data_IF_004782210112
#
_entry.id   IF_004782210112
#
_cell.length_a   1.000
_cell.length_b   1.000
_cell.length_c   1.000
_cell.angle_alpha   90.00
_cell.angle_beta   90.00
_cell.angle_gamma   90.00
#
_symmetry.space_group_name_H-M   'P 1'
#
loop_
_entity.id
_entity.type
_entity.pdbx_description
1 polymer ?
#
# COMPACT_ATOMS: atom_id res chain seq x y z
N UNK A 1 -50.07 1.73 -36.60
CA UNK A 1 -49.42 0.62 -37.40
C UNK A 1 -48.00 1.69 -37.74
N UNK A 2 -47.05 1.46 -37.57
CA UNK A 2 -45.65 1.69 -37.67
C UNK A 2 -44.81 0.46 -38.38
N UNK A 3 -44.80 0.71 -39.92
CA UNK A 3 -43.45 -0.30 -40.32
C UNK A 3 -42.45 -0.60 -40.26
N UNK A 4 -41.82 -1.87 -40.28
CA UNK A 4 -40.23 -1.84 -39.80
C UNK A 4 -39.44 -1.62 -41.11
N UNK A 5 -38.32 -0.49 -40.67
CA UNK A 5 -37.42 -0.25 -41.90
C UNK A 5 -36.10 -1.33 -41.75
N UNK A 6 -35.83 -1.84 -43.19
CA UNK A 6 -34.58 -2.57 -43.56
C UNK A 6 -33.55 -2.35 -43.40
N UNK A 7 -32.82 -3.65 -42.24
CA UNK A 7 -31.53 -3.45 -41.77
C UNK A 7 -30.58 -3.98 -43.19
N UNK A 8 -29.79 -2.71 -43.89
CA UNK A 8 -28.65 -3.39 -45.04
C UNK A 8 -27.52 -3.58 -44.27
N UNK A 9 -26.91 -5.32 -44.65
CA UNK A 9 -26.30 -5.73 -44.10
C UNK A 9 -24.96 -5.20 -45.33
N UNK A 10 -24.40 -4.31 -44.62
CA UNK A 10 -22.79 -3.94 -45.82
C UNK A 10 -21.80 -5.04 -45.43
N UNK A 11 -21.96 -6.46 -46.37
CA UNK A 11 -20.76 -7.19 -46.61
C UNK A 11 -19.53 -6.51 -47.11
N UNK A 12 -18.45 -6.20 -45.80
CA UNK A 12 -16.68 -6.08 -46.10
C UNK A 12 -16.13 -7.13 -47.25
N UNK A 13 -16.12 -6.92 -48.36
CA UNK A 13 -15.12 -7.77 -49.02
C UNK A 13 -13.43 -7.82 -48.21
N UNK A 14 -13.19 -8.98 -48.17
CA UNK A 14 -12.16 -9.68 -47.71
C UNK A 14 -11.13 -9.47 -48.73
N UNK A 15 -10.79 -8.58 -49.00
CA UNK A 15 -9.27 -9.16 -50.17
C UNK A 15 -8.19 -8.97 -49.40
N UNK A 16 -7.83 -10.39 -49.81
CA UNK A 16 -6.68 -10.87 -49.79
C UNK A 16 -5.63 -10.37 -50.50
N UNK A 17 -5.38 -9.41 -49.72
CA UNK A 17 -4.26 -8.81 -50.84
C UNK A 17 -2.33 -9.62 -50.28
N UNK A 18 -2.07 -10.34 -50.68
CA UNK A 18 -1.07 -11.13 -50.89
C UNK A 18 0.25 -10.15 -51.55
N UNK A 19 0.75 -9.47 -50.46
CA UNK A 19 1.70 -8.78 -50.32
C UNK A 19 3.45 -9.73 -50.49
N UNK A 20 3.87 -9.84 -51.55
CA UNK A 20 5.21 -10.67 -51.92
C UNK A 20 5.88 -9.68 -50.91
N UNK A 21 6.55 -10.29 -49.73
CA UNK A 21 7.42 -9.38 -48.85
C UNK A 21 9.01 -9.96 -49.47
N UNK A 22 9.40 -9.29 -50.47
CA UNK A 22 10.86 -8.99 -50.97
C UNK A 22 12.01 -9.08 -49.97
N UNK A 23 12.33 -9.60 -49.34
CA UNK A 23 13.49 -9.72 -48.52
C UNK A 23 14.84 -8.79 -48.95
N UNK A 24 14.66 -7.65 -49.30
CA UNK A 24 15.78 -6.70 -49.53
C UNK A 24 16.21 -6.62 -47.72
N UNK A 25 17.56 -7.18 -47.84
CA UNK A 25 18.47 -6.93 -47.05
C UNK A 25 18.39 -5.39 -46.74
N UNK A 26 18.33 -5.00 -45.44
CA UNK A 26 19.06 -3.45 -45.85
C UNK A 26 20.14 -3.08 -45.76
N UNK A 27 21.09 -2.61 -46.55
CA UNK A 27 22.16 -1.92 -46.31
C UNK A 27 22.28 -1.72 -44.75
N UNK A 28 23.79 -1.98 -44.69
CA UNK A 28 23.88 -1.58 -42.77
C UNK A 28 25.10 -0.49 -42.95
N UNK A 29 24.55 0.70 -44.13
CA UNK A 29 24.64 2.18 -44.05
C UNK A 29 23.22 2.46 -43.85
N UNK A 30 22.41 1.85 -44.27
CA UNK A 30 21.00 2.74 -43.57
C UNK A 30 20.23 2.48 -42.67
N UNK A 31 21.11 1.38 -41.51
CA UNK A 31 20.48 1.30 -40.42
C UNK A 31 20.93 2.23 -39.79
N UNK A 32 22.23 2.84 -39.52
CA UNK A 32 22.99 3.99 -38.75
C UNK A 32 22.21 5.18 -38.73
N UNK A 33 21.73 5.39 -40.15
CA UNK A 33 20.84 6.22 -40.36
C UNK A 33 19.60 6.56 -39.59
N UNK A 34 18.63 5.22 -40.02
CA UNK A 34 17.45 5.28 -39.37
C UNK A 34 17.81 5.14 -37.71
N UNK A 35 18.47 4.63 -37.19
CA UNK A 35 18.57 4.86 -35.47
C UNK A 35 18.92 6.01 -34.99
N UNK A 36 19.72 7.07 -35.32
CA UNK A 36 20.08 8.34 -35.54
C UNK A 36 18.78 9.33 -35.85
N UNK A 37 17.91 8.74 -36.83
CA UNK A 37 16.59 9.83 -36.80
C UNK A 37 15.46 9.15 -35.77
N UNK A 38 16.12 7.55 -35.45
CA UNK A 38 14.83 7.49 -34.57
C UNK A 38 15.39 7.94 -32.70
N UNK A 39 16.47 8.06 -32.47
CA UNK A 39 17.04 8.47 -31.79
C UNK A 39 16.68 10.43 -31.30
N UNK A 40 16.84 11.00 -32.65
CA UNK A 40 16.22 12.59 -32.32
C UNK A 40 14.47 12.47 -32.41
N UNK A 41 14.00 12.00 -32.99
CA UNK A 41 12.24 11.57 -32.94
C UNK A 41 12.19 11.46 -31.18
N UNK A 42 13.03 10.47 -30.38
CA UNK A 42 12.96 10.25 -29.07
C UNK A 42 13.16 11.60 -28.04
N UNK A 43 14.31 12.00 -28.24
CA UNK A 43 14.45 13.37 -27.94
C UNK A 43 13.23 14.22 -28.04
N UNK A 44 12.92 14.49 -29.18
CA UNK A 44 11.97 15.79 -29.53
C UNK A 44 10.82 15.53 -28.68
N UNK A 45 10.56 14.43 -28.39
CA UNK A 45 9.64 13.55 -27.91
C UNK A 45 9.55 13.51 -26.48
N UNK A 46 10.68 13.96 -25.29
CA UNK A 46 11.03 13.99 -24.24
C UNK A 46 11.17 15.51 -24.17
N UNK A 47 11.33 16.57 -24.75
CA UNK A 47 11.90 17.76 -25.00
C UNK A 47 10.43 18.51 -25.26
N UNK A 48 9.83 17.92 -26.01
CA UNK A 48 8.48 18.52 -25.84
C UNK A 48 7.27 17.95 -24.04
N UNK A 49 7.60 17.08 -24.69
CA UNK A 49 6.79 16.54 -22.72
C UNK A 49 7.47 17.40 -21.46
N UNK A 50 8.55 17.57 -21.67
CA UNK A 50 9.28 18.36 -20.37
C UNK A 50 8.67 20.17 -20.38
N UNK A 51 8.63 20.15 -21.98
CA UNK A 51 8.01 21.71 -22.07
C UNK A 51 6.36 21.90 -21.46
N UNK A 52 5.63 20.82 -22.05
CA UNK A 52 4.78 20.39 -21.03
C UNK A 52 4.43 20.15 -20.04
N UNK A 53 5.35 19.48 -18.78
CA UNK A 53 5.05 19.27 -17.87
C UNK A 53 5.45 20.61 -16.86
N UNK A 54 6.38 21.58 -18.15
CA UNK A 54 6.88 23.00 -17.16
C UNK A 54 5.70 24.11 -17.28
N UNK A 55 5.17 24.06 -18.60
CA UNK A 55 4.13 24.68 -18.33
C UNK A 55 2.98 24.66 -17.53
N UNK A 56 2.75 23.50 -17.86
CA UNK A 56 1.37 22.83 -16.60
C UNK A 56 1.50 22.43 -15.17
N UNK A 57 2.92 22.76 -14.90
CA UNK A 57 3.35 22.72 -13.20
C UNK A 57 2.22 23.25 -12.22
N UNK A 58 1.40 24.44 -12.72
CA UNK A 58 1.13 24.81 -11.70
C UNK A 58 -0.97 24.26 -11.41
N UNK A 59 -1.29 23.81 -12.65
CA UNK A 59 -2.27 23.55 -12.74
C UNK A 59 -2.91 21.98 -12.45
N UNK A 60 -0.94 21.44 -12.55
CA UNK A 60 -1.20 19.76 -12.17
C UNK A 60 -1.28 20.01 -10.77
N UNK A 61 -0.34 21.29 -10.06
CA UNK A 61 -0.72 20.96 -8.51
C UNK A 61 -1.51 21.94 -7.94
N UNK A 62 -2.36 22.15 -8.38
CA UNK A 62 -3.63 22.81 -8.22
C UNK A 62 -4.99 21.85 -8.35
N UNK A 63 -4.72 20.53 -9.11
CA UNK A 63 -5.35 19.65 -9.66
C UNK A 63 -5.46 18.68 -8.63
N UNK A 64 -3.89 18.86 -7.62
CA UNK A 64 -3.33 17.98 -6.90
C UNK A 64 -4.20 18.39 -5.41
N UNK A 65 -3.92 19.71 -5.21
CA UNK A 65 -4.65 20.54 -4.31
C UNK A 65 -6.11 20.31 -4.40
N UNK A 66 -6.89 20.15 -4.83
CA UNK A 66 -8.32 20.37 -5.33
C UNK A 66 -8.51 18.93 -4.78
N UNK A 67 -8.07 17.79 -5.36
CA UNK A 67 -8.27 16.32 -5.37
C UNK A 67 -7.98 15.90 -3.28
N UNK A 68 -6.90 16.45 -3.04
CA UNK A 68 -6.09 16.62 -1.71
C UNK A 68 -7.73 17.17 -0.79
N UNK A 69 -8.24 18.55 -1.18
CA UNK A 69 -9.44 19.32 -0.61
C UNK A 69 -10.20 18.40 -0.27
N UNK A 70 -10.70 17.56 -1.40
CA UNK A 70 -12.15 16.44 -1.78
C UNK A 70 -11.75 15.53 -0.99
N UNK A 71 -10.59 15.02 -0.80
CA UNK A 71 -10.46 13.78 0.28
C UNK A 71 -10.89 13.66 1.94
N UNK A 72 -10.26 14.94 1.93
CA UNK A 72 -10.30 15.79 3.11
C UNK A 72 -11.58 15.72 3.86
N UNK A 73 -12.24 16.51 3.06
CA UNK A 73 -13.74 16.52 3.09
C UNK A 73 -14.72 15.30 3.06
N UNK A 74 -14.33 13.96 2.55
CA UNK A 74 -15.09 13.07 2.16
C UNK A 74 -14.75 12.07 3.42
N UNK A 75 -13.62 12.13 4.01
CA UNK A 75 -12.98 11.72 5.52
C UNK A 75 -13.16 12.30 6.63
N UNK A 76 -13.96 13.47 6.63
CA UNK A 76 -14.78 14.08 7.47
C UNK A 76 -15.89 13.43 7.60
N UNK A 77 -16.89 13.21 6.04
CA UNK A 77 -17.91 12.94 6.43
C UNK A 77 -18.17 11.54 6.89
N UNK A 78 -17.23 10.73 6.80
CA UNK A 78 -16.75 9.18 7.12
C UNK A 78 -16.39 9.01 8.39
N UNK A 79 -15.67 10.16 9.11
CA UNK A 79 -15.60 10.54 9.89
C UNK A 79 -16.88 11.03 11.54
N UNK A 80 -18.09 11.15 11.01
CA UNK A 80 -18.93 11.16 11.37
C UNK A 80 -19.77 10.36 12.61
N UNK A 81 -19.22 10.62 13.55
CA UNK A 81 -19.70 9.37 14.83
C UNK A 81 -21.84 9.10 14.74
N UNK A 82 -22.03 8.09 14.03
CA UNK A 82 -23.45 7.56 14.25
C UNK A 82 -24.12 7.90 14.83
N UNK A 83 -24.79 9.30 14.26
CA UNK A 83 -25.63 9.88 15.74
C UNK A 83 -26.92 8.99 16.49
N UNK A 84 -26.78 7.96 16.22
CA UNK A 84 -28.04 6.88 16.72
C UNK A 84 -27.59 6.24 17.84
N UNK A 85 -26.66 6.48 18.49
CA UNK A 85 -26.64 6.05 20.16
C UNK A 85 -27.17 7.19 21.41
N UNK A 86 -28.46 7.30 20.96
CA UNK A 86 -29.10 8.27 22.02
C UNK A 86 -30.76 8.08 21.83
N UNK A 87 -31.08 6.96 22.06
CA UNK A 87 -32.38 6.47 22.72
C UNK A 87 -32.66 5.07 22.95
N UNK A 88 -32.36 5.13 24.00
CA UNK A 88 -33.02 3.44 25.21
C UNK A 88 -33.31 4.52 26.49
N UNK A 89 -33.78 4.86 27.04
CA UNK A 89 -34.57 5.16 28.07
C UNK A 89 -35.01 4.57 28.98
N UNK A 90 -34.62 3.41 29.56
CA UNK A 90 -34.85 2.35 30.50
C UNK A 90 -34.13 2.71 31.79
N UNK A 91 -35.24 2.81 32.73
CA UNK A 91 -35.52 3.57 34.15
C UNK A 91 -35.13 2.24 34.87
N UNK A 92 -33.73 2.34 35.38
CA UNK A 92 -32.85 0.95 36.26
C UNK A 92 -32.10 1.62 37.44
N UNK A 93 -32.87 2.46 38.61
CA UNK A 93 -32.16 2.68 39.54
C UNK A 93 -31.33 1.57 39.81
N UNK A 94 -30.05 2.50 40.19
CA UNK A 94 -28.84 1.99 41.08
C UNK A 94 -28.01 2.64 41.42
N UNK A 95 -27.90 3.66 42.80
CA UNK A 95 -27.38 3.68 43.56
C UNK A 95 -25.77 3.95 43.27
N UNK A 96 -25.27 5.06 43.00
CA UNK A 96 -24.57 6.29 43.60
C UNK A 96 -23.04 4.66 43.57
N UNK A 97 -21.89 4.53 43.28
CA UNK A 97 -20.58 5.10 43.62
C UNK A 97 -19.33 5.20 42.72
N UNK A 98 -19.59 6.47 42.93
CA UNK A 98 -18.28 7.50 42.65
C UNK A 98 -16.67 7.46 42.23
N UNK A 99 -16.17 6.84 41.48
CA UNK A 99 -14.89 6.82 41.49
C UNK A 99 -13.89 8.05 41.47
N UNK A 100 -13.11 7.72 43.05
CA UNK A 100 -12.20 8.84 43.28
C UNK A 100 -11.63 9.66 41.85
N UNK A 101 -11.45 10.75 41.76
CA UNK A 101 -10.52 11.78 41.48
C UNK A 101 -8.73 11.53 41.69
N UNK A 102 -8.41 11.23 40.30
CA UNK A 102 -6.90 10.93 40.49
C UNK A 102 -6.10 12.73 40.55
N UNK A 103 -5.82 12.94 41.66
CA UNK A 103 -5.00 13.89 42.62
C UNK A 103 -3.77 14.29 41.53
N UNK A 104 -4.29 15.84 40.95
CA UNK A 104 -2.95 16.87 40.27
C UNK A 104 -1.49 16.09 41.39
N UNK A 105 -0.42 15.71 40.34
CA UNK A 105 1.06 16.14 40.67
C UNK A 105 1.37 17.48 40.94
N UNK A 106 1.11 18.44 42.34
CA UNK A 106 1.79 19.40 42.61
C UNK A 106 3.00 19.39 42.14
N UNK A 107 3.54 20.59 41.15
CA UNK A 107 4.89 20.71 40.99
C UNK A 107 5.69 21.50 42.15
N UNK A 108 6.91 20.85 42.57
CA UNK A 108 7.84 21.01 43.32
C UNK A 108 9.17 20.54 43.07
N UNK A 109 10.11 20.81 42.78
CA UNK A 109 11.00 20.59 42.82
C UNK A 109 12.80 21.10 41.78
N UNK A 110 12.88 22.02 42.19
CA UNK A 110 13.83 22.85 41.93
C UNK A 110 15.00 22.10 42.00
N UNK A 111 15.53 21.45 41.28
CA UNK A 111 17.40 21.08 41.28
C UNK A 111 18.35 21.26 39.95
N UNK A 112 18.70 22.39 40.26
CA UNK A 112 19.87 23.37 39.30
C UNK A 112 20.95 22.45 39.90
N UNK A 113 21.33 21.67 38.52
CA UNK A 113 22.95 20.93 38.53
C UNK A 113 23.25 21.61 37.45
N UNK A 114 24.62 22.07 37.18
CA UNK A 114 25.33 22.79 36.09
C UNK A 114 26.23 21.67 35.25
N UNK A 115 25.97 21.60 34.19
CA UNK A 115 26.82 20.60 33.22
C UNK A 115 27.82 21.63 32.33
N UNK A 116 29.10 20.92 32.73
CA UNK A 116 29.90 21.30 32.15
C UNK A 116 30.55 21.69 30.51
N UNK A 117 30.11 22.74 29.73
CA UNK A 117 30.96 23.09 28.42
C UNK A 117 31.58 22.34 27.98
N UNK A 118 31.61 21.32 26.71
CA UNK A 118 32.90 20.88 25.85
C UNK A 118 33.26 22.28 25.50
N UNK A 119 34.68 22.32 25.76
CA UNK A 119 35.51 23.68 25.11
C UNK A 119 35.36 23.52 23.34
N UNK A 120 34.93 24.21 22.50
CA UNK A 120 34.64 24.69 21.11
C UNK A 120 37.01 24.78 21.24
N UNK A 121 37.24 23.86 20.07
CA UNK A 121 38.76 24.05 19.67
C UNK A 121 38.26 25.09 18.27
N UNK A 122 38.68 26.56 18.33
CA UNK A 122 38.52 27.27 17.34
C UNK A 122 39.85 26.83 16.31
N UNK A 123 39.13 26.32 14.68
CA UNK A 123 40.62 26.95 13.20
C UNK A 123 40.57 27.91 13.19
N UNK A 124 42.30 28.21 12.45
CA UNK A 124 42.30 29.44 12.59
C UNK A 124 41.74 30.73 10.85
N UNK A 125 41.84 31.38 11.37
CA UNK A 125 41.62 32.92 10.83
C UNK A 125 42.08 32.81 9.29
N UNK A 126 41.45 32.39 8.11
CA UNK A 126 41.95 32.58 6.52
C UNK A 126 41.68 33.92 6.21
N UNK A 127 42.23 35.08 6.38
CA UNK A 127 41.97 36.54 6.02
C UNK A 127 41.92 35.84 4.25
N UNK A 128 40.93 36.67 3.60
CA UNK A 128 40.84 37.06 2.20
C UNK A 128 39.39 37.79 1.49
N UNK A 129 39.73 38.88 1.50
CA UNK A 129 39.53 39.84 0.28
C UNK A 129 37.71 39.61 0.33
N UNK A 130 37.03 41.19 0.51
CA UNK A 130 36.43 41.80 0.68
C UNK A 130 35.86 42.19 -0.94
N UNK A 131 35.03 41.59 -1.97
CA UNK A 131 34.41 42.43 -3.22
C UNK A 131 33.38 42.49 -2.77
N UNK A 132 33.08 44.14 -2.84
CA UNK A 132 31.71 44.90 -2.16
C UNK A 132 31.13 44.94 -3.80
N UNK A 133 29.97 44.19 -3.67
CA UNK A 133 28.55 44.11 -4.57
C UNK A 133 27.26 45.21 -4.48
N UNK A 134 27.04 45.99 -5.34
CA UNK A 134 26.08 47.00 -5.23
C UNK A 134 24.81 46.64 -5.22
N UNK A 135 23.88 47.30 -4.11
CA UNK A 135 22.68 47.24 -3.96
C UNK A 135 21.84 47.54 -5.10
N UNK A 136 20.75 46.61 -5.71
CA UNK A 136 19.56 47.60 -6.30
C UNK A 136 18.80 48.30 -5.46
N UNK A 137 18.28 49.50 -6.32
CA UNK A 137 17.61 50.12 -6.26
C UNK A 137 15.63 49.91 -5.81
N UNK A 138 15.18 50.04 -4.81
CA UNK A 138 13.98 49.56 -4.34
C UNK A 138 12.39 50.67 -5.36
N UNK A 139 12.11 50.06 -5.83
CA UNK A 139 10.96 50.43 -6.75
C UNK A 139 9.81 49.77 -7.46
N UNK A 140 8.91 48.92 -7.18
CA UNK A 140 7.42 48.45 -7.64
C UNK A 140 6.44 48.32 -6.98
N UNK A 141 5.31 49.44 -7.62
CA UNK A 141 4.05 49.30 -7.09
C UNK A 141 3.18 48.36 -6.94
N UNK A 142 2.21 48.51 -5.90
CA UNK A 142 1.17 47.58 -5.37
C UNK A 142 0.04 47.76 -6.84
N UNK A 143 -0.27 46.42 -7.44
CA UNK A 143 -1.88 46.30 -8.24
C UNK A 143 -2.53 46.66 -7.90
N UNK A 144 -3.64 46.78 -7.63
CA UNK A 144 -5.32 46.99 -7.59
C UNK A 144 -5.88 46.13 -7.42
N UNK A 145 -6.67 45.47 -6.97
CA UNK A 145 -7.51 44.38 -6.14
C UNK A 145 -8.73 44.69 -7.17
N UNK A 146 -8.87 43.19 -8.11
CA UNK A 146 -10.24 43.88 -9.06
C UNK A 146 -11.62 43.11 -8.42
N UNK A 147 -12.41 43.92 -8.03
CA UNK A 147 -13.48 43.56 -7.50
C UNK A 147 -14.47 42.31 -8.12
N UNK A 148 -14.79 41.46 -7.03
CA UNK A 148 -15.39 39.96 -7.16
C UNK A 148 -17.33 40.86 -8.09
N UNK A 149 -17.43 39.56 -9.15
CA UNK A 149 -18.34 39.96 -9.67
C UNK A 149 -19.56 38.26 -9.80
N UNK A 150 -20.22 38.39 -8.52
CA UNK A 150 -21.17 37.39 -8.48
C UNK A 150 -21.18 36.12 -8.89
N UNK A 151 -21.45 34.84 -8.34
CA UNK A 151 -21.54 33.53 -9.06
C UNK A 151 -22.60 32.91 -9.60
N UNK A 152 -23.28 32.69 -10.56
CA UNK A 152 -24.68 32.19 -10.19
C UNK A 152 -24.93 30.79 -9.83
N UNK A 153 -25.79 30.78 -9.32
CA UNK A 153 -26.43 29.83 -8.50
C UNK A 153 -26.65 27.95 -9.03
N UNK A 154 -25.86 27.20 -9.16
CA UNK A 154 -25.88 25.96 -9.42
C UNK A 154 -27.71 25.37 -9.57
N UNK A 155 -28.31 24.86 -10.33
CA UNK A 155 -29.27 24.51 -10.82
C UNK A 155 -29.48 22.82 -10.38
N UNK A 156 -30.19 22.17 -9.80
CA UNK A 156 -30.32 20.76 -9.22
C UNK A 156 -29.78 20.07 -10.51
N UNK A 157 -28.65 19.20 -10.06
CA UNK A 157 -29.32 18.03 -10.58
C UNK A 157 -29.93 16.90 -10.27
N UNK A 158 -31.12 16.40 -9.93
CA UNK A 158 -31.65 15.13 -9.17
C UNK A 158 -30.99 13.68 -9.86
N UNK A 159 -30.92 13.05 -8.57
CA UNK A 159 -30.26 11.79 -8.59
C UNK A 159 -31.46 10.89 -8.57
N UNK A 160 -31.71 9.87 -9.41
CA UNK A 160 -32.73 9.31 -9.25
C UNK A 160 -32.64 8.19 -7.55
N UNK A 161 -33.49 7.85 -7.37
CA UNK A 161 -33.79 7.52 -6.15
C UNK A 161 -33.08 6.26 -5.84
N UNK A 162 -32.58 5.85 -4.92
CA UNK A 162 -31.89 4.50 -4.66
C UNK A 162 -33.01 3.27 -4.08
N UNK A 163 -33.15 2.10 -4.42
CA UNK A 163 -33.68 0.97 -4.13
C UNK A 163 -33.22 0.88 -2.81
N UNK A 164 -33.57 1.02 -1.66
CA UNK A 164 -33.51 0.25 -0.69
C UNK A 164 -33.67 -1.28 -0.57
N UNK A 165 -32.00 -2.27 -0.60
CA UNK A 165 -32.05 -3.44 -0.96
C UNK A 165 -31.97 -4.05 0.67
N UNK A 166 -33.18 -4.28 1.66
CA UNK A 166 -32.79 -5.53 2.47
C UNK A 166 -32.06 -6.76 2.23
N UNK A 167 -31.28 -7.09 3.49
CA UNK A 167 -30.88 -8.12 3.49
C UNK A 167 -29.42 -8.81 2.65
N UNK A 168 -28.76 -8.49 4.16
CA UNK A 168 -27.31 -9.03 4.26
C UNK A 168 -27.25 -10.32 4.62
N UNK A 169 -27.45 -11.18 2.97
CA UNK A 169 -27.11 -12.53 3.44
C UNK A 169 -25.35 -12.55 3.32
N UNK A 170 -24.39 -12.71 4.17
CA UNK A 170 -23.13 -13.68 3.95
C UNK A 170 -23.21 -14.32 2.98
N UNK A 171 -22.43 -14.32 2.29
CA UNK A 171 -22.30 -15.50 0.89
C UNK A 171 -21.05 -16.45 1.43
N UNK A 172 -22.10 -17.61 1.74
CA UNK A 172 -21.46 -18.94 1.80
C UNK A 172 -20.67 -19.31 0.54
N UNK A 173 -19.00 -19.06 0.86
CA UNK A 173 -18.23 -19.68 -0.76
C UNK A 173 -18.37 -20.77 -0.93
N UNK A 174 -19.60 -21.29 -1.39
CA UNK A 174 -19.77 -22.76 -2.25
C UNK A 174 -18.37 -22.62 -2.82
N UNK A 175 -17.31 -24.07 -2.56
CA UNK A 175 -16.65 -24.05 -3.13
C UNK A 175 -16.20 -23.58 -5.04
N UNK A 176 -15.90 -22.90 -5.56
CA UNK A 176 -14.99 -22.40 -6.54
C UNK A 176 -13.70 -23.00 -6.47
N UNK A 177 -13.55 -24.64 -6.81
CA UNK A 177 -12.50 -25.16 -6.81
C UNK A 177 -11.66 -24.31 -7.97
N UNK A 178 -11.35 -23.48 -8.42
CA UNK A 178 -9.97 -22.37 -9.45
C UNK A 178 -8.96 -23.40 -9.16
N UNK A 179 -8.81 -24.15 -10.01
CA UNK A 179 -7.48 -25.00 -9.90
C UNK A 179 -6.77 -24.11 -9.92
N UNK A 180 -5.83 -24.59 -8.56
CA UNK A 180 -4.97 -23.47 -8.18
C UNK A 180 -3.19 -24.45 -8.65
N UNK A 181 -3.56 -23.54 -10.06
CA UNK A 181 -2.03 -23.77 -10.19
C UNK A 181 -1.22 -22.97 -9.46
N UNK A 182 -0.41 -24.53 -8.71
CA UNK A 182 0.98 -24.06 -8.39
C UNK A 182 1.28 -22.47 -9.19
N UNK A 183 1.41 -21.50 -8.75
CA UNK A 183 1.94 -20.08 -8.65
C UNK A 183 3.02 -20.69 -8.10
N UNK A 184 4.13 -21.29 -8.72
CA UNK A 184 5.49 -21.27 -8.55
C UNK A 184 6.05 -19.78 -8.24
N UNK A 185 6.33 -19.43 -7.70
CA UNK A 185 7.02 -18.15 -6.74
C UNK A 185 7.93 -18.04 -7.86
N UNK A 186 7.99 -18.00 -9.09
CA UNK A 186 9.13 -17.89 -10.08
C UNK A 186 9.10 -16.23 -10.83
N UNK A 187 8.28 -15.60 -9.67
CA UNK A 187 8.16 -14.15 -9.89
C UNK A 187 8.97 -13.12 -8.76
N UNK A 188 9.68 -13.03 -9.09
CA UNK A 188 11.04 -12.12 -8.35
C UNK A 188 12.88 -13.13 -8.14
N UNK A 189 13.25 -13.33 -8.56
CA UNK A 189 14.89 -13.32 -8.38
C UNK A 189 15.47 -14.38 -8.16
N UNK A 190 16.15 -15.34 -8.76
CA UNK A 190 17.62 -16.16 -8.22
C UNK A 190 17.84 -15.01 -7.25
N UNK A 191 17.99 -15.72 -5.89
CA UNK A 191 18.14 -15.28 -4.73
C UNK A 191 19.48 -15.26 -4.70
N UNK A 192 20.08 -15.57 -5.49
CA UNK A 192 22.01 -14.98 -5.92
C UNK A 192 21.79 -14.06 -6.16
N UNK A 193 20.98 -13.45 -6.58
CA UNK A 193 21.37 -11.94 -7.06
C UNK A 193 20.64 -10.61 -6.05
N UNK A 194 20.48 -11.16 -5.15
CA UNK A 194 19.47 -10.05 -4.21
C UNK A 194 20.81 -9.54 -3.59
N UNK A 195 21.84 -9.32 -3.05
CA UNK A 195 23.10 -8.94 -2.69
C UNK A 195 23.87 -7.75 -3.87
N UNK A 196 23.29 -8.44 -5.15
CA UNK A 196 23.85 -7.49 -6.43
C UNK A 196 22.50 -6.40 -6.47
N UNK A 197 21.91 -6.60 -5.95
CA UNK A 197 20.27 -5.53 -6.23
C UNK A 197 20.55 -4.16 -5.54
N UNK A 198 20.22 -2.50 -6.13
CA UNK A 198 20.71 -2.48 -4.98
C UNK A 198 19.39 -2.05 -3.98
N UNK A 199 19.78 -1.06 -2.98
CA UNK A 199 18.80 -0.90 -1.85
C UNK A 199 17.40 -0.57 -2.31
N UNK A 200 17.19 0.11 -3.40
CA UNK A 200 16.10 0.39 -3.77
C UNK A 200 15.43 -0.33 -4.30
N UNK A 201 16.06 -1.02 -5.39
CA UNK A 201 15.31 -2.52 -6.17
C UNK A 201 15.37 -3.84 -5.27
N UNK A 202 15.72 -3.90 -4.34
CA UNK A 202 15.36 -4.88 -2.71
C UNK A 202 13.93 -4.28 -2.05
N UNK A 203 13.79 -3.33 -2.01
CA UNK A 203 12.50 -2.79 -1.36
C UNK A 203 11.66 -2.58 -2.64
N UNK A 204 11.83 -2.55 -3.69
CA UNK A 204 10.57 -2.77 -4.64
C UNK A 204 10.18 -3.97 -4.97
N UNK A 205 11.40 -5.11 -5.01
CA UNK A 205 11.48 -6.14 -5.16
C UNK A 205 10.36 -6.54 -3.92
N UNK A 206 10.67 -6.82 -2.59
CA UNK A 206 9.94 -7.13 -1.61
C UNK A 206 8.78 -6.53 -1.23
N UNK A 207 8.61 -5.30 -1.83
CA UNK A 207 6.54 -4.88 -1.88
C UNK A 207 6.18 -5.71 -3.14
N UNK A 208 6.78 -5.67 -4.30
CA UNK A 208 6.13 -7.03 -5.01
C UNK A 208 5.46 -8.58 -4.69
N UNK A 209 6.34 -8.81 -3.75
CA UNK A 209 6.61 -9.84 -3.43
C UNK A 209 5.04 -9.77 -2.15
N UNK A 210 5.01 -9.13 -1.17
CA UNK A 210 4.57 -8.14 -0.13
C UNK A 210 2.55 -8.60 -1.17
N UNK A 211 2.52 -7.62 -2.32
CA UNK A 211 1.37 -7.47 -3.54
C UNK A 211 0.52 -9.22 -3.87
N UNK A 212 2.11 -10.16 -3.97
CA UNK A 212 1.59 -11.38 -4.44
C UNK A 212 1.28 -12.44 -3.31
N UNK A 213 1.59 -11.77 -2.03
CA UNK A 213 1.24 -12.70 -1.14
C UNK A 213 -0.37 -12.01 -0.58
N UNK A 214 -0.67 -11.16 -1.04
CA UNK A 214 -1.89 -10.52 -0.62
C UNK A 214 -3.11 -11.08 -1.74
N UNK A 215 -2.36 -11.44 -2.96
CA UNK A 215 -2.94 -11.90 -3.73
C UNK A 215 -3.83 -13.42 -3.61
N UNK A 216 -2.50 -13.92 -2.97
CA UNK A 216 -2.67 -15.67 -2.61
C UNK A 216 -3.61 -15.98 -1.84
N UNK A 217 -3.39 -14.92 -0.27
CA UNK A 217 -3.69 -15.36 1.17
C UNK A 217 -4.55 -13.86 1.53
N UNK A 218 -5.30 -13.15 0.82
CA UNK A 218 -5.54 -11.90 1.64
C UNK A 218 -4.52 -10.59 1.95
N UNK A 219 -5.73 -9.91 2.51
CA UNK A 219 -4.62 -8.79 3.35
C UNK A 219 -4.19 -9.11 4.47
N UNK A 220 -2.16 -9.04 4.53
CA UNK A 220 -1.45 -9.22 5.70
C UNK A 220 -1.84 -8.91 6.79
N UNK A 221 -2.52 -8.47 7.23
CA UNK A 221 -3.02 -7.53 8.46
C UNK A 221 -3.94 -8.27 9.40
N UNK A 222 -4.62 -8.58 8.18
CA UNK A 222 -5.96 -9.99 8.52
C UNK A 222 -5.52 -11.04 8.88
N UNK A 223 -4.44 -11.31 8.91
CA UNK A 223 -4.07 -13.46 8.61
C UNK A 223 -4.19 -13.60 10.27
N UNK A 224 -4.24 -12.80 10.95
CA UNK A 224 -4.19 -13.55 12.61
C UNK A 224 -6.16 -13.84 12.90
N UNK A 225 -6.41 -13.04 12.43
CA UNK A 225 -7.86 -12.64 12.85
C UNK A 225 -8.70 -13.89 11.67
N UNK A 226 -8.22 -13.79 10.66
CA UNK A 226 -8.93 -14.55 9.17
C UNK A 226 -8.16 -16.27 9.84
N UNK A 227 -7.20 -16.27 10.39
CA UNK A 227 -6.59 -17.97 10.98
C UNK A 227 -7.25 -18.53 12.07
N UNK A 228 -7.65 -17.29 13.14
CA UNK A 228 -8.97 -17.53 14.21
C UNK A 228 -10.27 -17.92 14.03
N UNK A 229 -11.00 -17.52 12.79
CA UNK A 229 -11.91 -17.59 12.31
C UNK A 229 -12.05 -18.74 11.63
N UNK A 230 -10.79 -19.19 10.41
CA UNK A 230 -11.13 -20.54 9.76
C UNK A 230 -11.06 -21.48 10.78
N UNK A 231 -9.90 -21.67 11.88
CA UNK A 231 -9.86 -22.64 12.70
C UNK A 231 -11.15 -22.58 13.41
N UNK A 232 -12.00 -22.16 14.06
CA UNK A 232 -13.66 -22.50 14.39
C UNK A 232 -14.43 -22.96 13.24
N UNK A 233 -14.43 -22.91 12.05
CA UNK A 233 -14.79 -23.87 10.94
C UNK A 233 -14.12 -25.03 10.69
N UNK A 234 -12.24 -25.14 10.74
CA UNK A 234 -11.83 -26.24 10.49
C UNK A 234 -12.03 -27.25 11.91
N UNK A 235 -12.00 -26.80 13.04
CA UNK A 235 -12.17 -27.84 14.06
C UNK A 235 -12.95 -29.08 14.15
N UNK A 236 -13.81 -28.35 13.59
CA UNK A 236 -15.51 -29.27 13.19
C UNK A 236 -14.83 -31.18 12.40
N UNK A 237 -13.97 -30.52 11.06
CA UNK A 237 -13.67 -31.34 9.67
C UNK A 237 -12.70 -32.35 10.17
N UNK A 238 -12.68 -33.03 9.16
CA UNK A 238 -11.81 -34.31 8.99
C UNK A 238 -10.51 -34.19 9.52
N UNK A 239 -9.58 -35.06 9.68
CA UNK A 239 -8.22 -34.73 10.34
C UNK A 239 -7.19 -34.39 9.39
N UNK A 240 -7.84 -35.00 7.58
CA UNK A 240 -6.83 -34.73 6.81
C UNK A 240 -7.10 -33.10 6.40
N UNK A 241 -8.06 -32.70 6.00
CA UNK A 241 -8.95 -31.17 6.17
C UNK A 241 -8.02 -30.16 7.31
N UNK A 242 -7.86 -31.00 8.49
CA UNK A 242 -7.11 -30.11 9.54
C UNK A 242 -5.69 -29.67 8.61
N UNK A 243 -5.11 -30.96 8.68
CA UNK A 243 -3.83 -30.84 8.37
C UNK A 243 -3.27 -30.33 7.10
N UNK A 244 -3.85 -30.33 5.82
CA UNK A 244 -3.72 -29.76 4.93
C UNK A 244 -4.19 -28.13 5.45
N UNK A 245 -4.72 -27.49 6.14
CA UNK A 245 -5.03 -26.47 6.36
C UNK A 245 -3.54 -25.64 7.19
N UNK A 246 -3.51 -26.42 7.80
CA UNK A 246 -2.44 -25.96 9.13
C UNK A 246 -0.77 -26.06 8.17
N UNK A 247 -0.89 -26.76 7.41
CA UNK A 247 0.55 -26.81 6.57
C UNK A 247 0.24 -25.62 5.80
N UNK A 248 -0.73 -25.29 4.91
CA UNK A 248 -1.10 -23.71 3.87
C UNK A 248 -0.83 -22.89 5.27
N UNK A 249 -1.39 -22.70 6.74
CA UNK A 249 -1.32 -21.58 7.11
C UNK A 249 0.26 -21.39 7.76
N UNK A 250 1.02 -22.53 7.87
CA UNK A 250 2.60 -22.57 8.28
C UNK A 250 3.36 -21.89 6.95
N UNK A 251 2.67 -22.12 6.06
CA UNK A 251 3.86 -22.18 4.37
C UNK A 251 3.48 -20.21 4.03
N UNK A 252 1.96 -20.16 4.86
CA UNK A 252 1.91 -18.31 4.76
C UNK A 252 2.99 -17.55 6.12
N UNK A 253 2.99 -18.34 7.23
CA UNK A 253 4.00 -17.74 8.20
C UNK A 253 5.30 -17.51 7.93
N UNK A 254 5.78 -18.76 6.87
CA UNK A 254 6.78 -19.01 6.73
C UNK A 254 7.67 -18.14 5.92
N UNK A 255 6.82 -17.70 5.07
CA UNK A 255 7.06 -16.73 3.44
C UNK A 255 6.79 -15.12 4.13
N UNK A 256 5.68 -14.71 5.48
CA UNK A 256 6.27 -13.48 6.09
C UNK A 256 7.41 -13.41 6.76
N UNK A 257 7.80 -14.38 7.22
CA UNK A 257 9.24 -14.38 7.87
C UNK A 257 10.70 -14.29 7.11
N UNK A 258 10.32 -15.17 5.67
CA UNK A 258 11.16 -14.41 5.02
C UNK A 258 11.31 -13.21 4.42
N UNK A 259 10.15 -12.55 4.09
CA UNK A 259 10.10 -11.02 3.90
C UNK A 259 11.05 -10.63 5.19
N UNK A 260 10.42 -10.66 6.41
CA UNK A 260 11.62 -10.25 7.31
C UNK A 260 12.64 -10.03 7.29
N UNK A 261 12.97 -11.30 7.45
CA UNK A 261 14.42 -11.49 6.99
C UNK A 261 14.76 -10.80 6.05
N UNK A 262 14.49 -10.87 4.68
CA UNK A 262 14.89 -9.86 3.52
C UNK A 262 15.40 -8.03 3.94
N UNK A 263 13.81 -7.70 4.60
CA UNK A 263 13.85 -6.33 5.31
C UNK A 263 15.08 -6.22 6.03
N UNK A 264 15.59 -6.96 6.46
CA UNK A 264 16.51 -6.75 7.44
C UNK A 264 17.73 -6.56 7.16
N UNK A 265 18.13 -7.31 5.82
CA UNK A 265 18.90 -7.24 5.09
C UNK A 265 18.75 -6.21 3.59
N UNK A 266 17.89 -5.28 3.78
CA UNK A 266 17.52 -4.18 2.64
C UNK A 266 18.93 -3.20 2.20
N UNK A 267 19.25 -3.03 3.59
CA UNK A 267 20.38 -1.72 3.54
C UNK A 267 21.63 -2.30 3.54
N UNK A 268 21.65 -3.80 3.36
CA UNK A 268 23.29 -4.05 3.36
C UNK A 268 23.71 -4.27 1.65
N UNK A 269 25.17 -4.21 1.59
CA UNK A 269 25.50 -4.07 0.42
C UNK A 269 25.88 -2.72 -0.34
N UNK A 270 24.98 -2.20 -1.60
CA UNK A 270 25.41 -1.06 -2.38
C UNK A 270 24.20 -0.21 -2.06
N UNK A 271 24.64 0.58 -0.95
CA UNK A 271 24.06 1.82 -0.77
C UNK A 271 23.85 3.11 -1.20
N UNK A 272 22.65 3.69 -1.26
CA UNK A 272 22.65 5.42 -2.24
C UNK A 272 23.74 6.25 -1.22
N UNK A 273 24.30 7.09 -2.15
CA UNK A 273 25.39 8.04 -1.61
C UNK A 273 24.68 9.05 -1.00
N UNK A 274 23.26 9.49 -1.63
CA UNK A 274 22.21 10.48 -1.51
C UNK A 274 22.02 10.27 -0.17
N UNK A 275 22.21 10.69 1.26
CA UNK A 275 21.46 11.02 2.58
C UNK A 275 20.40 10.93 2.20
N UNK A 276 19.45 11.36 2.03
CA UNK A 276 17.95 11.72 1.75
C UNK A 276 17.22 10.61 1.45
N UNK A 277 18.14 9.95 0.25
CA UNK A 277 18.18 8.88 -0.44
C UNK A 277 17.61 7.79 0.76
N UNK A 278 18.70 7.61 1.55
CA UNK A 278 19.16 6.25 2.66
C UNK A 278 18.12 6.77 3.55
N UNK A 279 18.12 8.03 3.93
CA UNK A 279 16.54 8.02 5.09
C UNK A 279 15.30 7.69 4.52
N UNK A 280 14.74 7.84 3.17
CA UNK A 280 13.64 7.49 2.71
C UNK A 280 13.20 5.67 2.79
N UNK A 281 14.62 5.46 2.31
CA UNK A 281 14.62 3.91 2.46
C UNK A 281 14.71 2.97 3.24
N UNK A 282 15.26 3.48 4.83
CA UNK A 282 15.46 3.30 5.93
C UNK A 282 14.03 3.35 6.65
N UNK A 283 13.49 4.93 6.36
CA UNK A 283 12.07 4.68 6.89
C UNK A 283 10.90 3.86 6.27
N UNK A 284 10.86 3.57 4.76
CA UNK A 284 9.65 2.92 4.57
C UNK A 284 9.97 1.50 4.73
N UNK A 285 11.69 1.21 5.06
CA UNK A 285 11.87 -0.07 5.39
C UNK A 285 11.48 -0.65 6.99
N UNK A 286 11.53 0.12 7.62
CA UNK A 286 11.05 0.02 8.43
C UNK A 286 9.84 0.04 9.18
N UNK A 287 8.46 0.93 8.09
CA UNK A 287 7.37 1.00 8.13
C UNK A 287 6.88 -0.56 7.54
N UNK A 288 7.36 -1.18 6.58
CA UNK A 288 7.59 -2.03 5.80
C UNK A 288 7.18 -3.62 7.17
N UNK A 289 8.48 -3.34 8.18
CA UNK A 289 9.05 -4.51 8.82
C UNK A 289 7.63 -4.06 10.44
N UNK A 290 7.00 -2.96 10.39
CA UNK A 290 5.92 -3.18 11.36
C UNK A 290 5.11 -3.75 11.15
N UNK A 291 4.52 -3.33 9.95
CA UNK A 291 3.53 -4.46 9.62
C UNK A 291 3.30 -5.51 9.87
N UNK A 292 4.35 -6.17 8.77
CA UNK A 292 4.71 -7.05 8.63
C UNK A 292 5.00 -7.89 10.18
N UNK A 293 5.76 -7.60 11.23
CA UNK A 293 5.98 -8.45 12.35
C UNK A 293 4.72 -8.79 13.00
N UNK A 294 3.75 -7.64 13.37
CA UNK A 294 2.55 -7.76 14.08
C UNK A 294 1.74 -8.65 13.24
N UNK A 295 1.59 -8.87 12.01
CA UNK A 295 0.57 -9.68 11.10
C UNK A 295 1.41 -11.38 11.37
N UNK A 296 2.62 -11.35 11.31
CA UNK A 296 3.28 -12.52 11.06
C UNK A 296 2.95 -13.45 12.35
N UNK A 297 3.98 -12.26 13.43
CA UNK A 297 3.67 -13.12 15.02
C UNK A 297 2.50 -13.79 15.76
N UNK A 298 1.34 -12.52 15.00
CA UNK A 298 0.10 -12.83 15.19
C UNK A 298 -0.68 -14.25 14.91
N UNK A 299 -0.04 -14.64 13.40
CA UNK A 299 -0.33 -15.92 13.09
C UNK A 299 0.26 -16.68 13.49
N UNK A 300 1.31 -16.96 13.53
CA UNK A 300 2.70 -17.76 14.62
C UNK A 300 1.91 -18.30 16.13
N UNK A 301 1.50 -17.57 16.78
CA UNK A 301 1.03 -17.55 17.76
C UNK A 301 -0.51 -18.23 18.00
N UNK A 302 -1.24 -17.85 16.90
CA UNK A 302 -2.61 -18.42 16.93
C UNK A 302 -2.27 -20.01 16.43
N UNK A 303 -1.61 -20.03 14.99
CA UNK A 303 -0.85 -21.61 15.16
C UNK A 303 -0.46 -22.52 16.16
N UNK A 304 0.23 -21.75 17.40
CA UNK A 304 0.72 -22.46 18.74
C UNK A 304 -0.35 -22.59 19.30
N UNK A 305 -1.23 -22.11 19.74
CA UNK A 305 -2.38 -21.94 20.35
C UNK A 305 -3.38 -23.33 19.36
N UNK A 306 -3.56 -23.61 18.15
CA UNK A 306 -4.70 -24.70 17.48
C UNK A 306 -3.51 -25.91 17.52
N UNK A 307 -2.13 -25.89 17.34
CA UNK A 307 -1.77 -26.75 17.53
C UNK A 307 -1.59 -27.41 19.14
N UNK A 308 -1.85 -26.35 20.34
CA UNK A 308 -2.36 -27.14 21.59
C UNK A 308 -3.35 -27.87 21.98
N UNK A 309 -4.14 -27.03 21.36
CA UNK A 309 -5.81 -27.51 21.39
C UNK A 309 -6.03 -28.99 20.91
N UNK A 310 -5.07 -29.11 19.41
CA UNK A 310 -5.10 -30.47 19.11
C UNK A 310 -4.37 -31.66 19.62
N UNK A 311 -3.72 -31.55 20.52
CA UNK A 311 -2.48 -32.19 21.06
C UNK A 311 -3.55 -32.08 22.38
N UNK A 312 -4.02 -31.63 22.84
CA UNK A 312 -5.21 -31.80 24.50
C UNK A 312 -6.11 -32.69 24.01
N UNK A 313 -6.40 -31.90 22.90
CA UNK A 313 -7.73 -32.89 21.86
C UNK A 313 -7.07 -34.80 21.94
N UNK A 314 -6.14 -34.90 21.86
CA UNK A 314 -5.85 -35.94 21.01
C UNK A 314 -5.55 -36.68 22.18
N UNK A 315 -4.98 -36.23 23.22
CA UNK A 315 -4.35 -36.53 24.79
C UNK A 315 -5.85 -37.35 25.21
N UNK A 316 -6.93 -36.47 25.19
CA UNK A 316 -7.55 -36.49 26.20
C UNK A 316 -8.42 -37.70 25.76
N UNK A 317 -8.54 -38.48 24.10
CA UNK A 317 -8.96 -39.60 23.58
C UNK A 317 -8.22 -40.91 24.06
N UNK A 318 -6.75 -40.06 24.64
CA UNK A 318 -5.99 -41.71 25.19
C UNK A 318 -6.36 -42.20 26.74
N UNK A 319 -7.03 -42.02 27.31
CA UNK A 319 -7.01 -42.07 28.59
C UNK A 319 -8.03 -43.44 29.50
N UNK A 320 -8.06 -44.12 28.17
CA UNK A 320 -8.74 -46.00 28.09
C UNK A 320 -10.21 -46.01 27.99
N UNK A 321 -10.61 -45.89 27.00
CA UNK A 321 -11.90 -46.55 26.45
C UNK A 321 -12.40 -47.03 25.07
N UNK A 322 -11.11 -47.31 24.79
CA UNK A 322 -10.96 -48.08 23.00
C UNK A 322 -12.11 -47.46 22.03
N UNK A 323 -10.92 -47.04 21.17
CA UNK A 323 -10.69 -46.83 19.50
C UNK A 323 -10.01 -45.63 19.19
N UNK A 324 -8.73 -45.71 19.46
CA UNK A 324 -7.66 -47.07 18.60
C UNK A 324 -6.20 -46.66 19.03
N UNK A 325 -5.64 -47.86 20.05
CA UNK A 325 -4.34 -47.46 20.35
C UNK A 325 -3.94 -48.50 19.01
N UNK A 326 -3.00 -47.63 18.08
CA UNK A 326 -2.27 -48.14 16.93
C UNK A 326 -1.32 -48.52 17.42
N UNK A 327 -0.78 -49.91 18.00
CA UNK A 327 0.63 -50.56 17.75
C UNK A 327 1.55 -50.08 16.20
#
# INVERSE_FOLDING_TARGET
>A
MRLPMPCTATKKPTGHTSTLRCNVTPSTDDTAAMEQKLKHQRERKARNQRRYYENHKAEQQEKARLRASKNRMLAKQMSLPSLDEYQDEDAGDSSVLRPPEPSSPSDDGSSSTPSPEPSLVSPPSVSGSYITAPLPPSGFSSPSTPSFTSVPSPQSLQFPPFATSDSFRVPTTHGLSYGRTPITMTVVTNIDDWLSLSASRRIAALRRWMLDMEWNWGAIADWPARCTREWDIMKERDTGSVTEWLDESTRKATAGRQIIAYLALVMEGQLPTDVEIFRDLYLQSHQLTGDFYSAVIGLELTLDTVRSQIQMHTARKCSCGKATCRT
#
